data_IF_533949111703
#
_entry.id   IF_533949111703
#
_cell.length_a   1.000
_cell.length_b   1.000
_cell.length_c   1.000
_cell.angle_alpha   90.00
_cell.angle_beta   90.00
_cell.angle_gamma   90.00
#
_symmetry.space_group_name_H-M   'P 1'
#
loop_
_entity.id
_entity.type
_entity.pdbx_description
1 polymer ?
#
# COMPACT_ATOMS: atom_id res chain seq x y z
N UNK A 1 16.04 8.43 22.55
CA UNK A 1 14.80 7.41 22.01
C UNK A 1 13.63 8.46 21.15
N UNK A 2 14.03 8.16 19.68
CA UNK A 2 12.99 8.92 19.24
C UNK A 2 11.43 9.32 19.10
N UNK A 3 11.14 10.48 18.86
CA UNK A 3 9.72 10.83 19.21
C UNK A 3 8.45 10.19 18.09
N UNK A 4 7.89 9.21 18.45
CA UNK A 4 6.81 8.35 17.69
C UNK A 4 5.96 9.69 17.01
N UNK A 5 5.63 9.34 15.99
CA UNK A 5 4.60 9.89 15.11
C UNK A 5 3.87 9.55 14.93
N UNK A 6 2.69 9.68 15.46
CA UNK A 6 1.45 8.99 15.39
C UNK A 6 0.74 9.48 13.68
N UNK A 7 -0.26 8.39 13.40
CA UNK A 7 -0.90 9.26 12.24
C UNK A 7 -1.97 9.84 12.63
N UNK A 8 -1.78 10.84 11.62
CA UNK A 8 -3.10 12.00 11.90
C UNK A 8 -4.16 12.14 10.88
N UNK A 9 -4.12 10.93 9.97
CA UNK A 9 -5.18 10.55 9.14
C UNK A 9 -5.95 9.29 9.37
N UNK A 10 -5.40 8.42 10.57
CA UNK A 10 -5.78 7.40 10.49
C UNK A 10 -7.33 7.69 11.18
N UNK A 11 -8.45 6.41 11.03
CA UNK A 11 -9.81 6.42 11.15
C UNK A 11 -10.74 7.19 9.94
N UNK A 12 -10.00 8.36 9.40
CA UNK A 12 -10.79 9.07 8.05
C UNK A 12 -10.17 8.65 6.78
N UNK A 13 -8.66 8.92 6.44
CA UNK A 13 -8.31 8.58 5.19
C UNK A 13 -8.07 7.16 5.09
N UNK A 14 -8.00 5.90 5.78
CA UNK A 14 -7.88 4.90 5.87
C UNK A 14 -8.30 4.74 7.59
N UNK A 15 -8.57 3.36 7.73
CA UNK A 15 -9.43 2.31 8.64
C UNK A 15 -8.27 2.74 9.63
N UNK A 16 -8.85 2.97 10.96
CA UNK A 16 -8.39 3.45 12.44
C UNK A 16 -7.67 2.00 12.93
N UNK A 17 -8.73 1.09 12.85
CA UNK A 17 -8.31 -0.42 13.35
C UNK A 17 -7.37 -0.90 12.14
N UNK A 18 -6.51 -1.86 12.76
CA UNK A 18 -5.33 -2.44 12.29
C UNK A 18 -5.67 -3.58 11.45
N UNK A 19 -6.86 -4.80 11.87
CA UNK A 19 -7.45 -5.36 11.34
C UNK A 19 -8.09 -5.60 9.82
N UNK A 20 -9.13 -4.07 10.32
CA UNK A 20 -9.79 -3.81 8.96
C UNK A 20 -8.87 -3.56 8.05
N UNK A 21 -7.82 -2.45 8.35
CA UNK A 21 -6.75 -1.83 7.50
C UNK A 21 -5.81 -2.99 6.51
N UNK A 22 -5.73 -4.39 7.40
CA UNK A 22 -4.96 -5.50 6.82
C UNK A 22 -5.45 -5.70 5.68
N UNK A 23 -7.31 -6.19 6.21
CA UNK A 23 -7.95 -6.94 5.23
C UNK A 23 -8.13 -5.98 3.84
N UNK A 24 -8.46 -4.89 3.93
CA UNK A 24 -8.59 -3.96 2.46
C UNK A 24 -7.34 -3.92 1.36
N UNK A 25 -6.15 -3.47 2.13
CA UNK A 25 -4.54 -4.21 1.70
C UNK A 25 -4.80 -5.66 1.01
N UNK A 26 -5.18 -6.84 1.56
CA UNK A 26 -4.82 -7.75 0.79
C UNK A 26 -5.55 -7.96 0.03
N UNK A 27 -7.32 -7.27 -0.08
CA UNK A 27 -8.04 -7.59 -0.57
C UNK A 27 -7.60 -6.72 -2.01
N UNK A 28 -7.16 -5.32 -1.95
CA UNK A 28 -6.83 -4.49 -2.90
C UNK A 28 -5.53 -5.63 -3.86
N UNK A 29 -4.76 -6.36 -2.80
CA UNK A 29 -3.74 -6.76 -3.46
C UNK A 29 -3.94 -7.93 -4.47
N UNK A 30 -4.93 -8.65 -4.17
CA UNK A 30 -5.35 -9.94 -4.23
C UNK A 30 -6.36 -9.82 -5.62
N UNK A 31 -7.20 -8.64 -5.75
CA UNK A 31 -7.57 -8.57 -7.20
C UNK A 31 -6.88 -7.47 -8.11
N UNK A 32 -5.54 -7.67 -7.77
CA UNK A 32 -4.74 -6.89 -9.22
C UNK A 32 -3.94 -8.51 -9.83
N UNK A 33 -4.21 -8.38 -11.09
CA UNK A 33 -4.19 -9.81 -11.79
C UNK A 33 -1.95 -9.93 -11.63
N UNK A 34 -1.45 -11.08 -11.95
CA UNK A 34 -0.01 -11.11 -11.48
C UNK A 34 0.36 -10.58 -12.47
N UNK A 35 1.57 -9.75 -12.53
CA UNK A 35 2.68 -8.79 -13.95
C UNK A 35 4.22 -9.08 -13.49
N UNK A 36 4.85 -9.67 -14.07
CA UNK A 36 6.00 -9.49 -13.93
C UNK A 36 7.03 -8.33 -14.37
N UNK A 37 7.70 -7.41 -13.84
CA UNK A 37 8.44 -6.40 -14.64
C UNK A 37 9.84 -7.15 -14.59
N UNK A 38 10.76 -7.15 -15.52
CA UNK A 38 12.00 -7.37 -15.73
C UNK A 38 12.63 -5.96 -15.64
N UNK A 39 14.00 -6.45 -14.71
CA UNK A 39 14.91 -5.53 -13.82
C UNK A 39 14.70 -5.09 -12.50
N UNK A 40 15.18 -4.39 -12.03
CA UNK A 40 15.34 -4.02 -10.89
C UNK A 40 13.85 -2.64 -10.97
N UNK A 41 13.30 -2.53 -9.72
CA UNK A 41 12.23 -1.53 -9.82
C UNK A 41 12.82 -0.33 -8.90
N UNK A 42 13.21 0.92 -9.49
CA UNK A 42 13.82 1.77 -9.10
C UNK A 42 12.53 2.87 -8.37
N UNK A 43 11.75 3.30 -8.79
CA UNK A 43 10.28 4.16 -7.86
C UNK A 43 8.98 3.79 -8.72
N UNK A 44 8.29 3.53 -7.88
CA UNK A 44 6.78 3.71 -7.69
C UNK A 44 6.43 5.36 -7.40
N UNK A 45 4.67 5.19 -8.95
CA UNK A 45 3.95 6.45 -8.93
C UNK A 45 2.59 5.71 -8.39
N UNK A 46 2.79 6.40 -6.88
CA UNK A 46 0.81 6.06 -6.35
C UNK A 46 0.03 7.28 -6.42
N UNK A 47 -1.54 6.81 -6.38
CA UNK A 47 -2.22 8.02 -5.74
C UNK A 47 -2.15 8.16 -4.40
N UNK A 48 -2.91 9.52 -3.45
CA UNK A 48 -2.37 9.45 -2.04
C UNK A 48 -3.75 9.72 -1.55
N UNK A 49 -5.11 9.65 -2.30
CA UNK A 49 -6.34 9.76 -1.85
C UNK A 49 -6.75 9.00 -0.73
N UNK A 50 -7.62 9.22 -0.29
CA UNK A 50 -8.70 8.07 0.62
C UNK A 50 -8.61 6.95 0.32
N UNK A 51 -8.47 5.73 1.17
CA UNK A 51 -8.18 4.33 0.92
C UNK A 51 -9.38 3.58 -0.39
N UNK A 52 -10.41 4.26 0.01
CA UNK A 52 -12.25 3.99 -0.41
C UNK A 52 -11.99 3.90 -2.20
N UNK A 53 -11.08 5.35 -2.37
CA UNK A 53 -11.13 5.96 -4.17
C UNK A 53 -10.07 5.45 -4.17
N UNK A 54 -8.44 5.18 -3.86
CA UNK A 54 -7.00 5.07 -4.35
C UNK A 54 -6.72 3.78 -4.10
N UNK A 55 -7.43 3.31 -3.01
CA UNK A 55 -6.53 2.11 -2.75
C UNK A 55 -6.34 0.78 -3.91
N UNK A 56 -7.39 0.16 -4.64
CA UNK A 56 -6.84 -0.67 -5.59
C UNK A 56 -6.46 0.00 -6.82
N UNK A 57 -5.94 1.20 -6.98
CA UNK A 57 -4.93 1.74 -8.05
C UNK A 57 -3.66 1.50 -7.20
N UNK A 58 -3.07 2.25 -5.98
CA UNK A 58 -1.74 1.98 -5.97
C UNK A 58 -1.56 0.75 -5.32
N UNK A 59 -2.53 -0.55 -5.32
CA UNK A 59 -2.35 -1.67 -5.06
C UNK A 59 -1.68 -2.20 -6.76
N UNK A 60 -2.10 -1.81 -7.63
CA UNK A 60 -1.43 -2.37 -9.05
C UNK A 60 0.03 -1.97 -8.73
N UNK A 61 0.72 -0.84 -8.24
CA UNK A 61 2.37 -0.66 -8.31
C UNK A 61 3.02 -1.21 -7.23
N UNK A 62 2.32 -1.51 -5.83
CA UNK A 62 2.60 -2.37 -4.90
C UNK A 62 2.56 -3.77 -4.72
N UNK A 63 1.93 -4.57 -5.93
CA UNK A 63 2.08 -5.97 -5.89
C UNK A 63 3.02 -6.39 -6.76
N UNK A 64 3.82 -5.37 -7.11
CA UNK A 64 4.88 -5.42 -8.03
C UNK A 64 6.10 -6.09 -7.39
N UNK A 65 6.41 -5.00 -5.85
CA UNK A 65 7.01 -5.56 -5.06
C UNK A 65 7.07 -6.78 -3.87
N UNK A 66 5.88 -7.00 -4.49
CA UNK A 66 5.97 -8.53 -3.70
C UNK A 66 7.26 -9.59 -3.36
N UNK A 67 7.69 -10.15 -2.39
CA UNK A 67 8.80 -10.94 -2.64
C UNK A 67 10.25 -10.50 -3.24
N UNK A 68 10.28 -9.04 -3.31
CA UNK A 68 11.31 -8.02 -3.56
C UNK A 68 11.60 -7.29 -1.88
N UNK A 69 12.91 -7.56 -1.71
CA UNK A 69 13.80 -6.45 -0.85
C UNK A 69 14.22 -5.42 -0.57
N UNK A 70 13.91 -4.65 -0.15
CA UNK A 70 14.72 -2.89 -0.54
C UNK A 70 14.87 -2.49 1.25
N UNK A 71 15.89 -1.36 1.21
CA UNK A 71 16.21 -1.00 2.23
C UNK A 71 15.45 0.06 3.00
N UNK A 72 15.33 0.11 4.47
CA UNK A 72 14.36 0.98 4.91
C UNK A 72 14.82 1.72 5.98
#
# INVERSE_FOLDING_TARGET
>A
MGKIRKSVIAGSWYPGDSSVLRDDITKYIQNVPQRELEGNIAALIVPHAGYVYSGQVAAYAYKLLLGKRYDS
#
